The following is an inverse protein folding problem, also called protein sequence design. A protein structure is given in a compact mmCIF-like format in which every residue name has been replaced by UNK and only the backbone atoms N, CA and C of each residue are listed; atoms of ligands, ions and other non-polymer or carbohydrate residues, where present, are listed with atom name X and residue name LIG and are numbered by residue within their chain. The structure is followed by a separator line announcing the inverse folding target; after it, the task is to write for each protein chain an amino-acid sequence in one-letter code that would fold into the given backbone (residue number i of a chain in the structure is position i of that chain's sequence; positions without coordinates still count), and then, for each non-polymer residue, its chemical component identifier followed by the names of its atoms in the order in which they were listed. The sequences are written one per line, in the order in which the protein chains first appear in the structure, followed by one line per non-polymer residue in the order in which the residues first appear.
data_IF_882769245652
#
_entry.id   IF_882769245652
#
_cell.length_a   1.000
_cell.length_b   1.000
_cell.length_c   1.000
_cell.angle_alpha   90.00
_cell.angle_beta   90.00
_cell.angle_gamma   90.00
#
_symmetry.space_group_name_H-M   'P 1'
#
loop_
_entity.id
_entity.type
_entity.pdbx_description
1 polymer ?
#
# COMPACT_ATOMS: atom_id res chain seq x y z
N UNK A 1 -12.91 16.68 35.45
CA UNK A 1 -12.12 15.36 34.72
C UNK A 1 -10.32 15.62 34.97
N UNK A 2 -10.09 14.48 35.29
CA UNK A 2 -8.53 14.35 35.36
C UNK A 2 -7.82 15.13 34.58
N UNK A 3 -6.75 15.57 34.61
CA UNK A 3 -6.04 15.56 33.37
C UNK A 3 -3.97 15.69 34.06
N UNK A 4 -3.34 15.37 32.87
CA UNK A 4 -2.03 15.05 32.80
C UNK A 4 -1.46 16.14 32.23
N UNK A 5 -0.69 17.25 32.96
CA UNK A 5 0.38 17.90 32.10
C UNK A 5 1.59 17.43 31.58
N UNK A 6 1.67 17.66 30.33
CA UNK A 6 2.95 17.11 29.74
C UNK A 6 2.98 18.47 28.43
N UNK A 7 3.84 18.01 28.17
CA UNK A 7 4.87 18.58 26.79
C UNK A 7 3.88 18.04 25.29
N UNK A 8 3.57 19.08 24.80
CA UNK A 8 3.08 18.52 23.27
C UNK A 8 3.62 17.15 22.34
N UNK A 9 4.94 17.21 22.79
CA UNK A 9 5.91 16.23 22.03
C UNK A 9 5.34 14.77 23.02
N UNK A 10 5.59 15.22 24.52
CA UNK A 10 5.35 14.18 25.20
C UNK A 10 4.06 13.65 25.00
N UNK A 11 2.96 14.16 24.93
CA UNK A 11 1.38 13.89 24.54
C UNK A 11 1.04 13.10 23.84
N UNK A 12 1.89 13.18 22.45
CA UNK A 12 2.00 12.56 21.19
C UNK A 12 2.81 11.47 21.34
N UNK A 13 3.52 11.12 21.68
CA UNK A 13 4.12 10.26 21.91
C UNK A 13 3.68 9.21 22.97
N UNK A 14 3.33 9.66 23.62
CA UNK A 14 2.20 8.62 24.45
C UNK A 14 0.60 8.56 24.65
N UNK A 15 0.13 9.06 23.72
CA UNK A 15 -0.83 8.71 22.36
C UNK A 15 -0.86 7.78 21.34
N UNK A 16 0.42 8.12 21.23
CA UNK A 16 0.85 6.83 19.61
C UNK A 16 1.14 4.88 20.26
N UNK A 17 1.38 5.56 21.90
CA UNK A 17 1.48 4.51 22.53
C UNK A 17 0.74 3.46 23.01
N UNK A 18 -0.47 4.21 23.27
CA UNK A 18 -1.57 3.50 23.83
C UNK A 18 -2.65 3.38 22.40
N UNK A 19 -1.88 3.45 20.99
CA UNK A 19 -2.75 2.74 19.65
C UNK A 19 -2.96 1.49 19.17
N UNK A 20 -3.84 0.53 19.58
CA UNK A 20 -3.55 -0.45 19.33
C UNK A 20 -4.50 -0.68 17.67
N UNK A 21 -4.10 -1.45 16.40
CA UNK A 21 -5.30 -1.63 15.52
C UNK A 21 -5.36 -3.59 15.99
N UNK A 22 -6.82 -4.38 15.16
CA UNK A 22 -7.05 -5.27 14.61
C UNK A 22 -6.14 -5.94 13.67
N UNK A 23 -5.61 -7.19 14.02
CA UNK A 23 -4.84 -7.50 12.76
C UNK A 23 -5.87 -8.82 11.72
N UNK A 24 -5.32 -9.67 10.62
CA UNK A 24 -5.75 -10.27 10.37
C UNK A 24 -6.53 -11.23 10.82
N UNK A 25 -5.69 -11.84 12.27
CA UNK A 25 -6.27 -13.15 12.39
C UNK A 25 -6.63 -13.06 13.67
N UNK A 26 -7.10 -11.53 14.16
CA UNK A 26 -8.17 -11.38 14.79
C UNK A 26 -7.42 -10.74 16.38
N UNK A 27 -6.43 -10.80 16.08
CA UNK A 27 -4.93 -10.60 17.26
C UNK A 27 -5.56 -8.98 17.30
N UNK A 28 -4.70 -7.96 18.56
CA UNK A 28 -4.68 -6.75 18.19
C UNK A 28 -3.25 -6.25 18.44
N UNK A 29 -2.48 -5.83 17.86
CA UNK A 29 -0.94 -5.37 17.94
C UNK A 29 -0.91 -3.50 18.16
N UNK A 30 0.02 -3.29 18.72
CA UNK A 30 0.74 -1.74 18.77
C UNK A 30 0.36 -1.13 16.95
N UNK A 31 -0.01 -0.14 16.78
CA UNK A 31 -0.58 0.82 15.42
C UNK A 31 0.94 1.13 14.78
N UNK A 32 1.31 1.76 15.90
CA UNK A 32 2.70 1.93 15.07
C UNK A 32 3.92 1.50 15.60
N UNK A 33 4.75 0.89 15.01
CA UNK A 33 5.74 -0.40 15.42
C UNK A 33 6.86 0.52 15.80
N UNK A 34 7.06 1.48 15.09
CA UNK A 34 8.26 2.67 15.91
C UNK A 34 8.09 3.72 15.04
N UNK A 35 9.28 4.62 15.47
CA UNK A 35 9.45 5.72 14.79
C UNK A 35 11.35 6.21 13.81
N UNK A 36 10.99 5.96 12.74
CA UNK A 36 11.96 7.06 11.47
C UNK A 36 12.63 7.94 12.20
N UNK A 37 13.94 8.42 12.39
CA UNK A 37 14.38 9.68 12.55
C UNK A 37 15.70 10.15 12.66
N UNK A 38 15.94 11.23 12.17
CA UNK A 38 17.02 12.22 11.77
C UNK A 38 16.66 13.24 12.61
N UNK A 39 17.37 13.20 13.76
CA UNK A 39 17.33 14.50 14.69
C UNK A 39 18.16 15.89 14.16
N UNK A 40 17.32 17.42 14.43
CA UNK A 40 17.89 18.54 14.18
C UNK A 40 17.41 19.40 15.44
N UNK A 41 17.92 20.57 15.22
CA UNK A 41 17.29 22.02 16.03
C UNK A 41 15.59 21.81 16.02
N UNK A 42 15.22 21.18 14.57
CA UNK A 42 13.78 21.12 14.29
C UNK A 42 12.84 20.50 15.09
N UNK A 43 13.26 19.30 15.92
CA UNK A 43 12.79 17.98 16.81
C UNK A 43 13.40 17.36 17.68
N UNK A 44 14.75 17.95 17.98
CA UNK A 44 15.68 17.27 18.87
C UNK A 44 15.17 17.42 20.56
N UNK A 45 15.18 18.63 20.68
CA UNK A 45 14.57 19.07 22.19
C UNK A 45 13.40 18.84 22.25
N UNK A 46 12.31 18.55 21.42
CA UNK A 46 10.88 18.13 21.78
C UNK A 46 10.70 16.50 21.44
N UNK A 47 10.30 16.55 20.02
CA UNK A 47 10.01 14.83 19.91
C UNK A 47 10.80 14.36 19.93
N UNK A 48 12.33 14.45 19.61
CA UNK A 48 13.64 12.93 20.20
C UNK A 48 13.63 12.99 21.71
N UNK A 49 13.35 14.17 22.63
CA UNK A 49 13.61 13.83 24.07
C UNK A 49 12.02 13.22 24.31
N UNK A 50 11.19 13.47 24.04
CA UNK A 50 10.27 12.78 24.05
C UNK A 50 9.98 10.94 23.93
N UNK A 51 10.32 10.72 22.52
CA UNK A 51 10.80 9.30 21.94
C UNK A 51 11.63 8.51 23.05
N UNK A 52 12.74 9.59 23.22
CA UNK A 52 13.61 8.78 24.39
C UNK A 52 13.09 8.19 25.63
N UNK A 53 12.02 8.74 26.40
CA UNK A 53 10.96 8.05 26.97
C UNK A 53 10.03 7.70 27.17
N UNK A 54 10.19 7.25 25.79
CA UNK A 54 8.81 6.02 25.33
C UNK A 54 9.85 5.28 24.48
N UNK A 55 10.62 4.80 24.44
CA UNK A 55 11.99 4.04 23.83
C UNK A 55 11.73 2.40 23.83
N UNK A 56 11.18 2.38 24.83
CA UNK A 56 10.88 0.62 25.45
C UNK A 56 9.15 0.12 24.93
N UNK A 57 8.87 1.08 24.46
CA UNK A 57 7.18 0.62 24.03
C UNK A 57 7.05 1.34 22.49
N UNK A 58 7.94 2.51 21.98
CA UNK A 58 7.95 2.91 20.84
C UNK A 58 9.11 3.09 19.97
N UNK A 59 9.97 2.57 19.51
CA UNK A 59 11.40 2.07 19.61
C UNK A 59 11.79 3.11 18.50
N UNK A 60 12.90 4.03 17.95
CA UNK A 60 13.30 4.83 17.40
C UNK A 60 14.47 4.12 16.64
N UNK A 61 14.20 4.07 15.09
CA UNK A 61 15.04 4.28 14.25
C UNK A 61 16.06 4.96 13.76
N UNK A 62 17.46 5.05 13.64
CA UNK A 62 17.88 6.32 12.70
C UNK A 62 18.31 5.65 11.34
N UNK A 63 18.23 6.39 10.49
CA UNK A 63 18.05 6.27 8.96
C UNK A 63 19.72 7.13 8.54
N UNK A 64 19.87 6.84 7.57
CA UNK A 64 21.00 8.22 6.71
C UNK A 64 20.44 8.96 5.89
N UNK A 65 19.24 9.03 5.63
CA UNK A 65 18.41 10.09 4.48
C UNK A 65 16.98 9.73 4.88
N UNK A 66 16.55 10.67 4.86
CA UNK A 66 15.00 10.53 5.12
C UNK A 66 14.17 10.25 4.02
N UNK A 67 14.02 10.05 2.98
CA UNK A 67 13.87 9.53 2.32
C UNK A 67 13.78 8.25 2.01
N UNK A 68 14.72 7.61 2.17
CA UNK A 68 15.00 6.56 2.83
C UNK A 68 13.98 6.18 3.92
N UNK A 69 14.29 6.55 5.24
CA UNK A 69 13.59 6.65 6.29
C UNK A 69 11.88 6.47 5.78
N UNK A 70 11.32 6.94 4.85
CA UNK A 70 9.93 7.34 4.24
C UNK A 70 9.99 6.07 3.28
N UNK A 71 10.48 5.89 3.16
CA UNK A 71 10.80 4.45 1.83
C UNK A 71 10.22 2.74 2.93
N UNK A 72 11.20 2.80 3.69
CA UNK A 72 11.51 2.05 4.49
C UNK A 72 9.96 1.58 5.64
N UNK A 73 9.33 2.99 6.23
CA UNK A 73 8.04 2.91 6.81
C UNK A 73 6.69 2.76 5.51
N UNK A 74 7.05 2.84 4.53
CA UNK A 74 5.98 2.22 3.46
C UNK A 74 6.40 1.17 3.07
N UNK A 75 7.35 0.30 2.91
CA UNK A 75 7.40 -1.17 2.95
C UNK A 75 6.70 -1.81 3.78
N UNK A 76 6.68 -1.54 5.16
CA UNK A 76 7.10 -1.62 6.70
C UNK A 76 5.31 -1.82 6.32
N UNK A 77 4.40 -0.81 6.32
CA UNK A 77 3.17 -0.48 6.26
C UNK A 77 2.92 -1.82 5.10
N UNK A 78 3.32 -1.53 3.97
CA UNK A 78 2.80 -2.37 2.74
C UNK A 78 2.54 -3.83 3.10
N UNK A 79 4.07 -4.58 3.86
CA UNK A 79 3.89 -6.06 4.30
C UNK A 79 3.11 -6.03 5.45
N UNK A 80 2.83 -5.46 6.36
CA UNK A 80 1.96 -5.29 7.48
C UNK A 80 0.89 -5.40 7.19
N UNK A 81 0.15 -5.36 5.50
CA UNK A 81 -1.47 -5.32 5.15
C UNK A 81 -1.86 -4.16 5.14
N UNK A 82 -1.23 -2.82 5.70
CA UNK A 82 -1.63 -1.61 6.29
C UNK A 82 -2.21 -2.06 7.67
N UNK A 83 -1.72 -2.92 7.97
CA UNK A 83 -2.44 -2.90 9.82
C UNK A 83 -1.38 -2.90 10.43
N UNK A 84 -0.14 -2.58 10.54
CA UNK A 84 1.02 -1.84 11.52
C UNK A 84 1.72 -0.87 10.45
N UNK A 85 1.71 0.69 11.01
CA UNK A 85 2.53 1.75 10.52
C UNK A 85 3.80 2.01 11.28
N UNK A 86 4.19 2.84 10.66
CA UNK A 86 5.49 3.63 11.27
C UNK A 86 5.56 5.28 11.44
N UNK A 87 6.12 6.25 12.22
CA UNK A 87 5.92 7.29 12.17
C UNK A 87 7.29 7.53 11.65
N UNK A 88 7.58 8.84 10.61
CA UNK A 88 8.83 9.50 10.03
C UNK A 88 8.95 10.96 10.52
N UNK A 89 9.95 11.15 11.07
CA UNK A 89 10.39 12.28 11.97
C UNK A 89 11.53 13.24 11.02
N UNK A 90 12.22 13.95 10.94
CA UNK A 90 13.14 15.00 10.50
C UNK A 90 12.96 16.32 11.15
N UNK A 91 14.62 16.78 11.16
CA UNK A 91 14.76 18.18 11.39
C UNK A 91 13.75 18.92 10.34
N UNK A 92 13.65 20.64 10.62
CA UNK A 92 12.92 21.01 9.44
C UNK A 92 13.62 21.53 8.03
N UNK A 93 13.19 22.44 7.38
CA UNK A 93 13.87 22.52 5.97
C UNK A 93 14.22 21.89 5.47
N UNK A 94 15.62 21.21 5.15
CA UNK A 94 16.06 20.33 3.95
C UNK A 94 16.01 18.82 4.42
N UNK A 95 15.78 18.71 5.90
CA UNK A 95 15.39 17.17 5.99
C UNK A 95 13.92 16.79 6.14
N UNK A 96 13.18 18.49 5.99
CA UNK A 96 11.86 17.81 5.74
C UNK A 96 11.05 17.40 4.60
N UNK A 97 12.06 18.50 3.40
CA UNK A 97 11.46 18.14 2.25
C UNK A 97 12.03 17.53 1.44
N UNK A 98 13.30 16.92 2.03
CA UNK A 98 13.93 15.18 1.07
C UNK A 98 12.78 14.10 2.05
N UNK A 99 12.08 14.28 2.45
CA UNK A 99 10.71 13.15 2.78
C UNK A 99 9.74 13.50 2.12
N UNK A 100 9.39 14.89 1.34
CA UNK A 100 8.13 14.77 0.10
C UNK A 100 7.83 13.71 -0.83
N UNK A 101 9.00 13.10 -1.36
CA UNK A 101 8.83 12.23 -2.71
C UNK A 101 8.42 10.97 -1.77
N UNK A 102 8.86 10.52 -0.75
CA UNK A 102 8.87 9.45 0.06
C UNK A 102 6.74 9.33 0.54
N UNK A 103 6.86 10.81 0.44
CA UNK A 103 5.07 11.09 1.22
C UNK A 103 4.28 10.71 -0.44
N UNK A 104 4.93 11.51 -1.01
CA UNK A 104 4.17 11.05 -2.84
C UNK A 104 3.90 9.90 -3.14
N UNK A 105 5.08 9.46 -2.55
CA UNK A 105 4.68 7.46 -2.72
C UNK A 105 3.77 6.96 -1.86
N UNK A 106 3.67 7.28 -1.05
CA UNK A 106 2.80 6.61 0.06
C UNK A 106 1.71 7.31 -0.48
N UNK A 107 1.75 8.03 -1.11
CA UNK A 107 0.01 9.20 -1.27
C UNK A 107 -0.05 8.08 -2.75
N UNK A 108 0.58 7.78 -3.53
CA UNK A 108 0.10 7.18 -4.86
C UNK A 108 -0.32 5.37 -4.26
N UNK A 109 0.88 4.86 -3.49
CA UNK A 109 0.47 3.41 -3.20
C UNK A 109 -0.42 3.52 -2.12
N UNK A 110 -1.11 4.38 -1.78
CA UNK A 110 -2.61 4.68 -0.51
C UNK A 110 -1.87 3.77 0.69
N UNK A 111 -0.90 3.92 0.87
CA UNK A 111 0.21 3.52 1.93
C UNK A 111 -0.27 4.10 3.40
N UNK A 112 -0.22 3.90 4.29
CA UNK A 112 -0.14 4.44 5.77
C UNK A 112 0.87 4.51 6.17
N UNK A 113 1.56 6.11 6.31
CA UNK A 113 3.17 6.49 7.02
C UNK A 113 2.44 7.64 7.65
N UNK A 114 3.00 8.14 8.86
CA UNK A 114 2.62 9.41 9.39
C UNK A 114 3.85 10.13 9.46
N UNK A 115 3.84 11.14 8.35
CA UNK A 115 4.88 11.75 8.81
C UNK A 115 5.19 13.03 9.77
N UNK A 116 6.25 13.44 10.54
CA UNK A 116 6.11 14.05 11.39
C UNK A 116 7.49 15.20 11.55
N UNK A 117 7.92 16.26 10.20
CA UNK A 117 8.36 16.91 10.02
C UNK A 117 8.76 18.12 11.28
N UNK A 118 9.31 18.58 11.61
CA UNK A 118 9.65 20.23 12.69
C UNK A 118 9.31 21.06 11.63
N UNK A 119 8.65 22.34 11.64
CA UNK A 119 8.48 23.29 11.51
C UNK A 119 9.31 24.89 11.83
N UNK A 120 8.55 25.74 11.52
CA UNK A 120 8.83 26.99 11.99
C UNK A 120 8.33 26.90 13.34
N UNK A 121 8.67 28.66 13.92
CA UNK A 121 7.89 28.74 15.37
C UNK A 121 6.65 29.13 15.13
N UNK A 122 5.78 28.28 15.96
CA UNK A 122 4.36 29.02 15.49
C UNK A 122 4.62 30.81 15.91
N UNK A 123 5.20 31.12 17.29
CA UNK A 123 5.22 32.54 17.46
C UNK A 123 5.39 33.42 16.42
N UNK A 124 6.41 33.08 15.46
CA UNK A 124 6.89 33.91 14.74
C UNK A 124 8.33 35.02 14.89
N UNK A 125 8.40 34.58 16.09
CA UNK A 125 9.41 35.78 16.47
C UNK A 125 11.07 35.45 16.27
N UNK A 126 11.70 34.62 15.69
CA UNK A 126 12.24 34.30 14.94
C UNK A 126 12.22 34.37 13.44
N UNK A 127 13.26 35.19 12.49
CA UNK A 127 12.90 35.36 11.39
C UNK A 127 13.85 35.70 10.81
N UNK A 128 14.21 35.94 9.85
CA UNK A 128 14.39 34.23 9.13
C UNK A 128 14.76 33.22 10.28
N UNK A 129 14.22 31.98 10.09
CA UNK A 129 14.45 30.87 10.88
C UNK A 129 15.36 29.76 10.09
N UNK A 130 16.29 29.31 11.01
CA UNK A 130 17.07 28.49 10.14
C UNK A 130 16.71 27.34 9.26
N UNK A 131 17.17 27.12 8.21
CA UNK A 131 17.01 26.17 7.02
C UNK A 131 15.48 26.25 7.02
N UNK A 132 15.17 26.96 7.04
CA UNK A 132 13.41 27.52 5.95
C UNK A 132 13.31 28.29 4.92
N UNK A 133 12.57 28.53 4.28
CA UNK A 133 12.37 29.07 2.81
C UNK A 133 11.84 30.59 3.62
N UNK A 134 11.54 31.61 2.74
CA UNK A 134 11.57 33.26 2.84
C UNK A 134 9.86 33.27 1.95
N UNK A 135 8.96 33.64 2.28
CA UNK A 135 7.84 34.21 1.46
C UNK A 135 7.70 35.62 1.67
N UNK A 136 7.89 36.43 0.59
CA UNK A 136 7.25 37.52 1.42
C UNK A 136 6.31 38.15 0.84
N UNK A 137 5.40 37.57 0.36
CA UNK A 137 4.17 37.55 -0.09
C UNK A 137 3.06 37.06 0.89
N UNK A 138 3.50 35.77 1.90
CA UNK A 138 2.77 35.44 3.20
C UNK A 138 3.81 34.60 3.93
N UNK A 139 3.65 35.30 4.92
CA UNK A 139 4.38 34.29 6.47
C UNK A 139 3.64 33.84 6.51
N UNK A 140 2.63 33.14 6.32
CA UNK A 140 2.35 31.88 6.88
C UNK A 140 2.61 30.45 5.81
N UNK A 141 3.96 30.66 4.75
CA UNK A 141 4.20 29.61 4.56
C UNK A 141 5.52 28.73 4.98
N UNK A 142 5.62 27.91 5.26
CA UNK A 142 7.00 27.26 5.46
C UNK A 142 7.22 25.74 4.63
N UNK A 143 9.04 25.29 4.77
CA UNK A 143 9.28 24.58 3.47
C UNK A 143 8.09 23.27 3.77
N UNK A 144 7.60 23.01 4.63
CA UNK A 144 6.27 21.99 5.00
C UNK A 144 4.78 21.84 4.02
N UNK A 145 5.27 23.12 3.91
CA UNK A 145 3.62 23.30 2.69
C UNK A 145 3.81 22.26 1.17
N UNK A 146 4.75 22.03 1.03
CA UNK A 146 5.17 21.01 0.25
C UNK A 146 4.84 19.37 0.26
N UNK A 147 4.13 19.39 1.48
CA UNK A 147 3.83 18.62 1.95
C UNK A 147 1.95 18.20 1.21
N UNK A 148 1.53 19.43 1.43
CA UNK A 148 -0.27 19.18 1.24
C UNK A 148 -0.42 18.08 0.09
N UNK A 149 0.06 18.82 -1.21
CA UNK A 149 -0.85 18.20 -2.79
C UNK A 149 -0.36 16.78 -2.57
N UNK A 150 0.54 15.70 -1.32
CA UNK A 150 1.16 14.69 -1.22
C UNK A 150 0.41 13.74 -0.41
N UNK A 151 0.05 14.53 0.91
CA UNK A 151 -0.90 13.84 2.02
C UNK A 151 -2.21 13.43 1.90
N UNK A 152 -2.74 12.81 2.65
CA UNK A 152 -4.06 12.85 2.62
C UNK A 152 -4.47 13.41 3.77
N UNK A 153 -4.20 13.73 4.95
CA UNK A 153 -4.48 14.73 5.56
C UNK A 153 -3.00 15.18 6.16
N UNK A 154 -3.31 17.18 5.80
CA UNK A 154 -1.86 17.89 6.70
C UNK A 154 -2.92 18.27 7.67
N UNK A 155 -2.01 18.83 8.91
CA UNK A 155 -2.51 19.63 10.06
C UNK A 155 -1.16 20.38 10.16
N UNK A 156 -0.73 21.72 10.63
CA UNK A 156 0.44 22.54 11.14
C UNK A 156 0.18 22.54 12.56
N UNK A 157 0.70 21.28 13.60
CA UNK A 157 1.05 22.11 15.19
C UNK A 157 1.14 23.58 15.59
N UNK A 158 0.24 24.07 15.61
CA UNK A 158 0.60 25.36 16.25
C UNK A 158 0.55 25.82 17.69
N UNK A 159 -0.26 24.64 18.34
CA UNK A 159 -0.91 25.56 20.03
C UNK A 159 -0.66 23.15 20.34
N UNK A 160 -0.34 23.15 21.75
CA UNK A 160 -0.70 21.63 22.22
C UNK A 160 -1.77 21.20 22.17
N UNK A 161 -2.74 21.71 22.43
CA UNK A 161 -4.07 21.66 22.19
C UNK A 161 -4.69 20.72 21.23
N UNK A 162 -4.38 21.28 20.16
CA UNK A 162 -4.76 20.54 18.82
C UNK A 162 -4.95 19.36 18.32
N UNK A 163 -3.82 18.97 18.95
CA UNK A 163 -3.55 17.19 18.64
C UNK A 163 -4.66 16.35 19.54
N UNK A 164 -6.00 17.34 20.35
CA UNK A 164 -6.87 16.22 20.49
C UNK A 164 -7.59 16.07 19.77
N UNK A 165 -7.46 16.83 18.59
CA UNK A 165 -8.55 16.92 17.33
C UNK A 165 -7.55 16.01 16.28
N UNK A 166 -6.70 16.23 16.06
CA UNK A 166 -5.67 16.02 14.75
C UNK A 166 -5.70 14.43 14.98
N UNK A 167 -4.82 14.31 15.94
CA UNK A 167 -4.73 12.81 16.39
C UNK A 167 -5.67 11.71 15.95
N UNK A 168 -6.79 11.94 16.49
CA UNK A 168 -8.12 10.83 16.00
C UNK A 168 -8.20 11.42 14.29
N UNK A 169 -8.23 11.74 14.13
CA UNK A 169 -8.17 12.11 12.25
C UNK A 169 -7.26 10.85 11.47
N UNK A 170 -5.48 11.50 12.22
CA UNK A 170 -4.48 11.09 11.56
C UNK A 170 -5.43 9.60 11.91
N UNK A 171 -5.70 8.94 12.74
CA UNK A 171 -5.91 7.44 12.45
C UNK A 171 -7.03 6.91 11.77
N UNK A 172 -8.36 8.21 11.52
CA UNK A 172 -9.08 7.95 10.48
C UNK A 172 -8.81 7.28 9.06
N UNK A 173 -7.88 8.45 9.04
CA UNK A 173 -7.21 7.92 7.82
C UNK A 173 -6.15 7.11 7.61
N UNK A 174 -5.02 6.78 8.28
CA UNK A 174 -4.33 5.40 7.97
C UNK A 174 -5.26 3.97 8.30
N UNK A 175 -6.35 4.19 8.98
CA UNK A 175 -7.32 2.80 8.99
C UNK A 175 -8.10 2.70 8.37
N UNK A 176 -8.24 4.28 6.93
CA UNK A 176 -9.38 4.12 6.26
C UNK A 176 -9.30 2.89 5.08
N UNK A 177 -9.85 1.73 4.70
CA UNK A 177 -9.36 1.03 3.52
C UNK A 177 -9.34 1.50 2.29
N UNK A 178 -10.29 2.45 1.45
CA UNK A 178 -11.07 3.56 0.63
C UNK A 178 -9.74 4.89 0.60
N UNK A 179 -9.46 5.32 1.43
CA UNK A 179 -8.94 6.38 1.54
C UNK A 179 -7.28 6.58 2.22
N UNK A 180 -7.14 5.50 2.66
CA UNK A 180 -5.39 4.93 3.25
C UNK A 180 -4.58 5.81 2.50
N UNK A 181 -3.63 6.62 2.94
CA UNK A 181 -2.18 7.08 2.62
C UNK A 181 -1.46 7.90 3.72
N UNK A 182 -0.31 8.59 2.89
CA UNK A 182 0.45 9.19 4.39
C UNK A 182 -0.75 10.47 4.98
N UNK A 183 -0.44 10.53 6.23
CA UNK A 183 -0.37 11.85 6.93
C UNK A 183 0.54 12.38 7.47
N UNK A 184 0.63 14.07 7.35
CA UNK A 184 1.55 14.71 7.70
C UNK A 184 0.87 16.12 8.71
N UNK A 185 1.57 16.12 10.00
CA UNK A 185 1.45 16.43 11.17
C UNK A 185 2.80 17.37 11.00
N UNK A 186 2.69 18.74 10.60
CA UNK A 186 3.99 19.81 10.79
C UNK A 186 3.61 20.88 12.36
N UNK A 187 4.93 20.02 12.98
CA UNK A 187 5.21 20.33 14.07
C UNK A 187 6.13 21.21 14.24
N UNK A 188 5.46 22.46 14.89
CA UNK A 188 6.08 23.74 14.96
C UNK A 188 7.37 23.58 16.11
N UNK A 189 8.26 24.45 16.40
CA UNK A 189 9.60 23.43 17.07
C UNK A 189 9.37 24.43 17.99
N UNK A 190 8.79 25.54 18.67
CA UNK A 190 8.18 26.20 20.14
C UNK A 190 6.96 25.18 21.09
N UNK A 191 6.42 24.96 19.85
CA UNK A 191 5.12 23.75 20.46
C UNK A 191 5.54 22.80 20.79
N UNK A 192 6.29 22.03 20.33
CA UNK A 192 6.71 20.86 20.71
C UNK A 192 7.05 20.74 22.45
N UNK A 193 8.08 21.48 22.96
CA UNK A 193 8.15 21.66 24.24
C UNK A 193 7.05 22.52 24.97
N UNK A 194 5.93 23.03 24.51
CA UNK A 194 5.15 23.55 25.13
C UNK A 194 4.09 22.61 25.54
N UNK A 195 3.86 23.00 27.56
CA UNK A 195 3.18 22.08 28.11
C UNK A 195 1.64 22.78 28.15
N UNK A 196 0.45 21.76 28.21
CA UNK A 196 -0.50 21.73 28.28
C UNK A 196 -1.05 20.36 29.35
N UNK A 197 -2.15 20.71 29.59
CA UNK A 197 -3.23 19.97 30.92
C UNK A 197 -4.21 19.11 29.96
N UNK A 198 -3.69 17.73 28.97
CA UNK A 198 -4.82 16.82 28.63
C UNK A 198 -5.20 16.45 29.41
N UNK A 199 -6.70 16.03 29.09
CA UNK A 199 -7.26 15.18 29.68
C UNK A 199 -7.04 13.97 29.57
N UNK A 200 -6.93 12.84 30.57
CA UNK A 200 -6.36 11.46 30.67
C UNK A 200 -6.97 10.68 30.16
N UNK A 201 -8.45 10.88 29.71
CA UNK A 201 -9.37 9.84 28.64
C UNK A 201 -8.35 9.82 27.70
N UNK A 202 -7.69 11.12 27.21
CA UNK A 202 -6.94 10.95 25.71
C UNK A 202 -6.00 10.10 25.38
N UNK A 203 -5.09 9.69 26.58
CA UNK A 203 -4.51 8.72 26.75
C UNK A 203 -5.07 7.08 26.80
N UNK A 204 -6.05 6.91 26.89
CA UNK A 204 -6.46 5.68 26.94
C UNK A 204 -5.94 4.88 26.06
N UNK A 205 -6.31 3.66 26.05
CA UNK A 205 -5.32 1.80 24.86
C UNK A 205 -7.07 2.08 24.09
N UNK A 206 -6.90 2.17 22.96
CA UNK A 206 -7.69 2.25 22.19
C UNK A 206 -7.02 1.16 20.95
N UNK A 207 -8.03 0.09 20.59
CA UNK A 207 -7.90 -0.50 19.34
C UNK A 207 -9.15 -0.34 18.29
N UNK A 208 -8.30 -0.13 17.06
CA UNK A 208 -8.77 0.62 15.65
C UNK A 208 -9.26 -0.82 15.08
N UNK A 209 -10.47 -1.10 14.52
CA UNK A 209 -11.06 -1.52 13.20
C UNK A 209 -10.84 -1.18 12.11
N UNK A 210 -10.33 -1.98 10.81
CA UNK A 210 -10.52 -1.60 9.66
C UNK A 210 -11.56 -2.12 9.39
N UNK A 211 -12.68 -1.10 8.87
CA UNK A 211 -13.76 -1.36 8.55
C UNK A 211 -14.15 -2.07 7.25
N UNK A 212 -15.00 -2.86 6.91
CA UNK A 212 -15.25 -4.00 5.62
C UNK A 212 -16.75 -3.33 4.74
N UNK A 213 -16.35 -2.52 4.07
CA UNK A 213 -17.27 -2.25 3.58
C UNK A 213 -17.82 -3.31 2.93
N UNK A 214 -19.69 -3.45 3.14
CA UNK A 214 -20.29 -4.54 2.17
C UNK A 214 -20.94 -3.59 1.73
N UNK A 215 -20.62 -4.42 0.09
CA UNK A 215 -21.31 -3.88 -1.41
C UNK A 215 -22.99 -3.44 -1.35
N UNK A 216 -23.63 -3.01 -2.00
CA UNK A 216 -24.67 -2.60 -1.93
C UNK A 216 -25.55 -4.46 -2.86
N UNK A 217 -26.41 -4.48 -2.46
CA UNK A 217 -27.34 -5.47 -3.31
C UNK A 217 -27.94 -5.80 -4.37
N UNK A 218 -27.80 -4.03 -4.94
CA UNK A 218 -28.34 -4.08 -6.74
C UNK A 218 -27.09 -3.88 -7.08
N UNK A 219 -25.95 -3.58 -6.48
CA UNK A 219 -24.48 -3.77 -7.39
C UNK A 219 -24.20 -5.71 -7.73
N UNK A 220 -24.28 -5.97 -6.05
CA UNK A 220 -23.88 -7.69 -6.21
C UNK A 220 -24.64 -8.56 -7.34
N UNK A 221 -26.22 -7.90 -7.21
CA UNK A 221 -26.95 -8.50 -7.99
C UNK A 221 -26.76 -8.34 -9.32
N UNK A 222 -26.54 -6.96 -10.02
CA UNK A 222 -25.95 -6.98 -11.56
C UNK A 222 -25.02 -7.63 -11.60
N UNK A 223 -23.69 -7.48 -10.76
CA UNK A 223 -22.42 -8.65 -10.94
C UNK A 223 -22.64 -10.20 -11.26
N UNK A 224 -23.26 -10.89 -10.32
CA UNK A 224 -23.84 -11.97 -10.46
C UNK A 224 -24.82 -12.27 -12.35
N UNK A 225 -25.46 -11.49 -12.40
CA UNK A 225 -26.23 -11.33 -14.04
C UNK A 225 -25.60 -11.38 -14.64
N UNK A 226 -23.83 -10.64 -14.80
CA UNK A 226 -23.11 -10.69 -15.62
C UNK A 226 -22.23 -11.40 -15.75
N UNK A 227 -21.73 -12.01 -14.42
CA UNK A 227 -20.83 -13.63 -14.10
C UNK A 227 -21.82 -14.86 -14.92
N UNK A 228 -22.96 -14.82 -14.89
CA UNK A 228 -23.59 -15.74 -14.96
C UNK A 228 -24.17 -16.20 -16.52
N UNK A 229 -24.06 -14.98 -17.20
CA UNK A 229 -23.83 -14.83 -18.49
C UNK A 229 -22.28 -14.85 -19.50
N UNK A 230 -21.49 -14.51 -18.40
CA UNK A 230 -20.00 -14.38 -19.03
C UNK A 230 -19.68 -15.65 -19.61
N UNK A 231 -19.01 -16.01 -20.71
CA UNK A 231 -18.69 -17.66 -21.25
C UNK A 231 -17.23 -17.97 -20.91
N UNK A 232 -16.82 -16.73 -20.83
CA UNK A 232 -14.92 -16.41 -21.34
C UNK A 232 -14.83 -15.48 -20.11
N UNK A 233 -15.00 -15.81 -18.36
CA UNK A 233 -14.82 -14.72 -17.77
C UNK A 233 -13.29 -15.00 -17.32
N UNK A 234 -12.65 -13.65 -16.92
CA UNK A 234 -11.40 -13.52 -16.46
C UNK A 234 -11.58 -12.56 -14.87
N UNK A 235 -10.77 -13.04 -13.63
CA UNK A 235 -10.43 -12.53 -12.79
C UNK A 235 -8.86 -11.74 -12.91
N UNK A 236 -9.07 -10.53 -12.41
CA UNK A 236 -8.28 -9.39 -12.51
C UNK A 236 -7.94 -9.11 -10.65
N UNK A 237 -6.44 -9.84 -10.13
CA UNK A 237 -6.87 -9.82 -9.14
C UNK A 237 -5.56 -8.77 -8.56
N UNK A 238 -6.31 -7.33 -7.85
CA UNK A 238 -4.89 -6.54 -7.53
C UNK A 238 -4.62 -6.53 -6.18
N UNK A 239 -4.15 -5.48 -5.89
CA UNK A 239 -3.56 -5.21 -4.08
C UNK A 239 -4.92 -5.08 -3.28
N UNK A 240 -5.89 -4.74 -3.36
CA UNK A 240 -7.16 -4.74 -2.42
C UNK A 240 -7.50 -6.50 -2.22
N UNK A 241 -7.16 -7.30 -2.87
CA UNK A 241 -6.89 -8.73 -2.21
C UNK A 241 -6.34 -8.97 -1.08
N UNK A 242 -5.09 -8.66 -1.18
CA UNK A 242 -4.15 -8.67 -0.20
C UNK A 242 -4.40 -8.17 0.82
N UNK A 243 -4.24 -6.46 0.75
CA UNK A 243 -5.02 -5.62 2.37
C UNK A 243 -6.44 -6.24 3.05
N UNK A 244 -7.20 -6.62 1.93
CA UNK A 244 -8.57 -7.48 2.92
C UNK A 244 -8.16 -8.58 2.97
N UNK A 245 -6.80 -9.68 2.99
CA UNK A 245 -6.90 -10.44 3.28
C UNK A 245 -7.65 -11.95 2.78
N UNK A 246 -7.83 -11.73 1.43
CA UNK A 246 -9.00 -11.96 0.62
C UNK A 246 -8.30 -13.32 -0.04
N UNK A 247 -7.26 -13.36 -0.20
CA UNK A 247 -6.15 -14.64 -1.23
C UNK A 247 -6.98 -15.59 -1.18
N UNK A 248 -7.52 -16.50 0.29
CA UNK A 248 -8.05 -17.65 0.24
C UNK A 248 -9.28 -17.71 -0.65
N UNK A 249 -10.37 -16.71 -0.25
CA UNK A 249 -11.73 -16.34 -0.65
C UNK A 249 -11.55 -16.20 -2.44
N UNK A 250 -10.23 -15.63 -2.60
CA UNK A 250 -10.39 -15.56 -3.83
C UNK A 250 -9.80 -16.83 -5.12
N UNK A 251 -8.88 -17.33 -4.31
CA UNK A 251 -8.81 -18.97 -4.63
C UNK A 251 -9.96 -19.92 -4.64
N UNK A 252 -10.52 -20.17 -3.57
CA UNK A 252 -11.49 -20.88 -3.65
C UNK A 252 -12.82 -20.30 -4.76
N UNK A 253 -12.88 -19.06 -4.81
CA UNK A 253 -13.86 -18.76 -5.92
C UNK A 253 -13.56 -18.75 -7.62
N UNK A 254 -12.48 -18.75 -7.68
CA UNK A 254 -11.72 -18.82 -8.99
C UNK A 254 -11.71 -20.80 -9.05
N UNK A 255 -11.78 -21.50 -8.73
CA UNK A 255 -11.58 -22.72 -8.88
C UNK A 255 -12.90 -23.43 -8.52
N UNK A 256 -14.04 -22.79 -7.57
CA UNK A 256 -15.55 -23.55 -7.59
C UNK A 256 -15.91 -22.66 -9.02
N UNK A 257 -15.78 -22.16 -9.39
CA UNK A 257 -16.41 -21.57 -10.99
C UNK A 257 -15.57 -21.54 -11.82
N UNK A 258 -14.45 -22.38 -12.20
CA UNK A 258 -13.70 -22.75 -13.11
C UNK A 258 -12.92 -21.38 -14.21
N UNK A 259 -12.71 -20.15 -12.85
CA UNK A 259 -12.16 -18.83 -13.69
C UNK A 259 -10.52 -19.02 -13.78
N UNK A 260 -9.84 -18.13 -14.84
CA UNK A 260 -8.72 -17.77 -14.49
C UNK A 260 -8.42 -16.73 -13.99
N UNK A 261 -6.96 -16.34 -12.87
CA UNK A 261 -6.65 -15.17 -12.61
C UNK A 261 -5.63 -14.48 -13.12
N UNK A 262 -5.52 -13.69 -12.93
CA UNK A 262 -4.20 -13.16 -13.76
C UNK A 262 -3.93 -12.23 -12.17
N UNK A 263 -3.03 -11.25 -12.34
CA UNK A 263 -2.68 -10.65 -11.26
C UNK A 263 -2.22 -9.44 -11.90
N UNK A 264 -2.12 -8.12 -11.22
CA UNK A 264 -1.48 -6.84 -11.51
C UNK A 264 0.07 -6.97 -10.95
N UNK A 265 0.56 -5.48 -10.79
CA UNK A 265 1.96 -5.25 -9.59
C UNK A 265 1.98 -5.84 -8.44
N UNK A 266 0.27 -5.07 -8.37
CA UNK A 266 0.07 -5.66 -6.89
C UNK A 266 -0.80 -5.89 -6.01
N UNK A 267 -1.02 -7.24 -7.31
CA UNK A 267 -1.96 -8.31 -7.05
C UNK A 267 -0.91 -9.44 -7.20
N UNK A 268 0.69 -9.25 -7.92
CA UNK A 268 1.15 -10.54 -7.88
C UNK A 268 1.83 -11.16 -5.89
N UNK A 269 1.55 -12.63 -6.44
CA UNK A 269 1.47 -13.43 -5.68
C UNK A 269 0.36 -13.85 -3.87
N UNK A 270 -0.74 -12.89 -4.75
CA UNK A 270 -2.12 -13.12 -4.04
C UNK A 270 -2.92 -14.97 -3.90
N UNK A 271 -2.03 -15.45 -5.06
CA UNK A 271 -2.52 -16.60 -5.47
C UNK A 271 -1.05 -17.21 -5.76
N UNK A 272 -0.59 -18.67 -5.20
CA UNK A 272 0.54 -19.23 -5.67
C UNK A 272 0.62 -19.67 -7.47
N UNK A 273 1.87 -19.20 -7.66
CA UNK A 273 2.52 -18.91 -9.45
C UNK A 273 1.75 -20.23 -10.00
N UNK A 274 1.93 -21.95 -8.98
CA UNK A 274 1.39 -22.85 -9.34
C UNK A 274 0.43 -23.15 -9.73
N UNK A 275 -0.21 -22.48 -9.09
CA UNK A 275 -1.88 -23.00 -9.08
C UNK A 275 -2.70 -23.15 -10.36
N UNK A 276 -3.14 -23.77 -10.71
CA UNK A 276 -3.73 -24.12 -12.13
C UNK A 276 -4.35 -23.12 -12.83
N UNK A 277 -5.27 -22.22 -11.84
CA UNK A 277 -6.25 -21.06 -12.45
C UNK A 277 -5.16 -19.96 -12.52
N UNK A 278 -4.22 -19.76 -11.57
CA UNK A 278 -3.35 -18.63 -11.96
C UNK A 278 -2.93 -18.36 -13.17
N UNK A 279 -2.43 -17.81 -14.47
CA UNK A 279 -2.60 -17.46 -15.70
C UNK A 279 -1.07 -16.39 -15.66
N UNK A 280 -0.71 -15.69 -15.09
CA UNK A 280 0.29 -14.75 -14.93
C UNK A 280 0.14 -13.53 -14.21
N UNK A 281 0.86 -12.61 -14.55
CA UNK A 281 0.64 -11.08 -14.81
C UNK A 281 -0.24 -10.70 -15.93
N UNK A 282 -0.90 -9.75 -15.39
CA UNK A 282 -1.84 -8.90 -17.07
C UNK A 282 -1.11 -7.58 -16.85
N UNK A 283 -0.78 -6.90 -18.13
CA UNK A 283 -0.25 -5.50 -18.48
C UNK A 283 0.71 -5.30 -19.72
N UNK A 284 1.35 -4.24 -19.12
CA UNK A 284 1.98 -3.62 -20.30
C UNK A 284 3.31 -4.80 -20.08
N UNK A 285 4.07 -4.92 -18.98
CA UNK A 285 4.63 -6.00 -18.24
C UNK A 285 3.92 -7.65 -17.89
N UNK A 286 3.37 -7.93 -18.71
CA UNK A 286 2.35 -9.02 -18.28
C UNK A 286 2.54 -10.31 -18.79
N UNK A 287 2.42 -11.57 -18.78
CA UNK A 287 2.22 -12.71 -19.12
C UNK A 287 1.64 -12.85 -20.59
N UNK A 288 2.10 -13.48 -21.45
CA UNK A 288 1.18 -13.53 -23.14
C UNK A 288 -0.29 -13.97 -22.53
N UNK A 289 -0.11 -15.61 -21.99
CA UNK A 289 -1.20 -16.08 -21.26
C UNK A 289 -2.17 -15.45 -20.66
N UNK A 290 -2.27 -14.09 -20.02
CA UNK A 290 -2.93 -13.54 -19.19
C UNK A 290 -3.63 -12.15 -20.06
N UNK A 291 -2.65 -11.91 -20.83
CA UNK A 291 -2.98 -10.71 -21.71
C UNK A 291 -3.48 -11.30 -22.86
N UNK A 292 -3.51 -12.26 -23.58
CA UNK A 292 -4.42 -13.31 -24.60
C UNK A 292 -5.84 -13.10 -24.31
N UNK A 293 -6.05 -13.77 -22.90
CA UNK A 293 -7.10 -13.92 -22.09
C UNK A 293 -8.01 -12.96 -21.74
N UNK A 294 -7.64 -12.02 -21.45
CA UNK A 294 -7.87 -10.36 -21.35
C UNK A 294 -8.44 -9.63 -22.37
N UNK A 295 -7.96 -10.07 -23.53
CA UNK A 295 -8.40 -9.44 -24.59
C UNK A 295 -9.57 -10.48 -25.32
N UNK A 296 -9.64 -11.42 -25.22
CA UNK A 296 -10.72 -12.79 -25.43
C UNK A 296 -11.95 -12.32 -24.53
N UNK A 297 -11.73 -12.16 -23.05
CA UNK A 297 -12.76 -12.06 -22.21
C UNK A 297 -13.85 -11.50 -22.14
N UNK A 298 -15.27 -11.92 -22.15
CA UNK A 298 -16.44 -10.97 -22.53
C UNK A 298 -16.98 -10.48 -21.47
N UNK A 299 -16.21 -11.37 -19.50
CA UNK A 299 -16.33 -10.12 -18.58
C UNK A 299 -15.22 -10.38 -17.67
N UNK A 300 -14.66 -8.96 -17.28
CA UNK A 300 -13.19 -8.96 -16.42
C UNK A 300 -14.05 -8.91 -14.91
N UNK A 301 -13.82 -9.44 -13.99
CA UNK A 301 -14.04 -8.95 -12.35
C UNK A 301 -12.80 -8.66 -12.10
N UNK A 302 -12.79 -7.17 -11.98
CA UNK A 302 -11.61 -6.81 -11.61
C UNK A 302 -11.63 -6.91 -10.24
N UNK A 303 -10.50 -7.46 -8.90
CA UNK A 303 -10.81 -7.47 -7.62
C UNK A 303 -9.72 -6.47 -7.21
N UNK A 304 -9.68 -5.65 -6.30
CA UNK A 304 -9.06 -4.45 -6.08
C UNK A 304 -8.02 -4.14 -6.48
N UNK A 305 -8.36 -3.38 -7.72
CA UNK A 305 -7.75 -2.61 -8.51
C UNK A 305 -7.44 -1.69 -9.03
N UNK A 306 -6.94 -0.59 -9.36
CA UNK A 306 -7.33 0.96 -9.30
C UNK A 306 -7.23 0.78 -11.30
N UNK A 307 -7.12 -0.34 -12.45
CA UNK A 307 -6.88 -0.13 -13.15
C UNK A 307 -6.15 0.82 -14.10
N UNK A 308 -5.44 0.53 -13.57
CA UNK A 308 -3.79 2.02 -14.04
C UNK A 308 -3.64 1.90 -15.28
N UNK A 309 -3.08 2.48 -16.25
CA UNK A 309 -2.67 2.25 -17.40
C UNK A 309 -1.50 1.47 -17.70
N UNK A 310 -0.75 0.50 -17.21
CA UNK A 310 0.22 -0.08 -17.29
C UNK A 310 -0.65 -2.00 -17.13
N UNK A 311 -1.29 -1.94 -16.45
CA UNK A 311 -2.23 -2.77 -16.32
C UNK A 311 -3.43 -2.97 -17.61
N UNK A 312 -3.67 -1.80 -17.75
CA UNK A 312 -5.10 -1.80 -18.75
C UNK A 312 -4.20 -1.81 -20.33
N UNK A 313 -2.75 -1.84 -20.49
CA UNK A 313 -2.23 -1.23 -21.45
C UNK A 313 -2.56 -0.22 -22.34
N UNK A 314 -2.67 1.23 -21.25
CA UNK A 314 -2.94 2.40 -21.96
C UNK A 314 -4.78 2.23 -22.63
N UNK A 315 -5.52 1.02 -21.87
CA UNK A 315 -7.05 0.66 -22.12
C UNK A 315 -6.94 0.00 -23.64
N UNK A 316 -5.83 -0.93 -23.57
CA UNK A 316 -5.67 -1.55 -24.64
C UNK A 316 -5.93 -2.96 -24.64
N UNK A 317 -5.39 -3.79 -23.40
CA UNK A 317 -5.71 -5.53 -23.35
C UNK A 317 -7.22 -5.38 -22.51
N UNK A 318 -8.33 -4.79 -22.35
CA UNK A 318 -9.29 -5.45 -21.70
C UNK A 318 -10.38 -5.11 -22.92
N UNK A 319 -10.75 -5.56 -23.22
CA UNK A 319 -12.29 -5.48 -24.36
C UNK A 319 -13.53 -5.93 -24.07
N UNK A 320 -13.61 -7.03 -23.29
CA UNK A 320 -15.27 -7.17 -22.87
C UNK A 320 -15.15 -6.56 -21.62
N UNK A 321 -16.36 -6.92 -20.83
CA UNK A 321 -17.42 -5.79 -19.70
C UNK A 321 -16.14 -5.76 -18.61
N UNK A 322 -15.99 -4.84 -17.87
CA UNK A 322 -14.74 -5.05 -16.43
C UNK A 322 -16.29 -4.76 -15.62
N UNK A 323 -16.49 -5.62 -14.76
CA UNK A 323 -16.86 -5.58 -13.55
C UNK A 323 -15.78 -5.61 -12.15
N UNK A 324 -16.12 -4.21 -11.70
CA UNK A 324 -14.97 -3.94 -10.51
C UNK A 324 -15.35 -3.70 -9.24
N UNK A 325 -15.15 -4.82 -8.79
CA UNK A 325 -14.77 -4.67 -7.08
C UNK A 325 -13.98 -4.25 -6.47
N UNK A 326 -14.66 -3.13 -5.81
CA UNK A 326 -13.06 -1.78 -5.01
C UNK A 326 -13.98 -1.35 -4.27
N UNK A 327 -13.25 -1.11 -2.78
CA UNK A 327 -13.62 -0.03 -2.01
C UNK A 327 -13.77 1.46 -1.70
N UNK A 328 -12.96 1.79 -2.98
CA UNK A 328 -12.94 3.52 -3.93
C UNK A 328 -13.79 3.37 -4.36
N UNK A 329 -14.49 3.86 -4.06
CA UNK A 329 -15.79 4.28 -5.25
C UNK A 329 -14.96 5.32 -6.64
N UNK A 330 -14.33 5.70 -6.70
CA UNK A 330 -13.60 6.60 -7.85
C UNK A 330 -12.58 5.28 -8.74
N UNK A 331 -12.11 4.21 -8.00
CA UNK A 331 -12.00 2.93 -8.62
C UNK A 331 -12.71 2.14 -9.89
N UNK A 332 -13.82 2.04 -8.47
CA UNK A 332 -15.02 0.97 -8.96
C UNK A 332 -15.39 1.39 -10.34
N UNK A 333 -15.82 2.98 -10.59
CA UNK A 333 -16.54 3.12 -11.65
C UNK A 333 -15.42 3.66 -12.76
N UNK A 334 -14.74 3.29 -13.10
CA UNK A 334 -14.06 3.23 -14.24
C UNK A 334 -14.15 2.73 -15.52
N UNK A 335 -13.68 3.30 -16.49
CA UNK A 335 -13.57 2.33 -17.78
C UNK A 335 -15.43 1.73 -17.70
N UNK A 336 -16.52 2.61 -17.55
CA UNK A 336 -17.87 2.19 -17.60
C UNK A 336 -18.09 0.56 -17.15
N UNK A 337 -17.49 0.59 -15.71
CA UNK A 337 -17.48 -0.77 -15.56
C UNK A 337 -19.25 -0.98 -14.68
N UNK A 338 -19.33 -2.46 -14.51
CA UNK A 338 -20.48 -2.61 -13.68
C UNK A 338 -20.18 -2.70 -12.58
N UNK A 339 -20.32 -1.56 -11.31
CA UNK A 339 -19.88 -1.04 -9.81
C UNK A 339 -19.96 -2.13 -9.05
N UNK A 340 -19.20 -2.35 -8.18
CA UNK A 340 -19.30 -3.29 -7.09
C UNK A 340 -18.76 -2.40 -5.69
N UNK A 341 -19.25 -1.35 -4.86
CA UNK A 341 -18.53 -0.77 -3.84
C UNK A 341 -18.51 -1.54 -2.33
N UNK A 342 -17.29 -1.96 -2.41
CA UNK A 342 -16.67 -2.74 -1.38
C UNK A 342 -15.55 -3.66 -1.26
N UNK A 343 -15.56 -4.13 0.17
CA UNK A 343 -14.45 -4.85 0.91
C UNK A 343 -14.01 -6.58 -0.38
N UNK A 344 -12.82 -6.71 -0.91
CA UNK A 344 -12.40 -7.68 -1.30
C UNK A 344 -13.04 -8.88 -0.59
N UNK A 345 -13.05 -9.14 0.09
CA UNK A 345 -13.00 -10.37 1.05
C UNK A 345 -14.68 -10.78 0.98
N UNK A 346 -15.33 -9.23 1.53
CA UNK A 346 -16.81 -9.47 1.72
C UNK A 346 -17.39 -10.02 -0.36
N UNK A 347 -17.45 -9.19 -0.38
CA UNK A 347 -17.45 -9.33 -1.85
C UNK A 347 -17.11 -10.49 -3.09
N UNK A 348 -16.00 -11.20 -2.63
CA UNK A 348 -15.72 -12.52 -2.91
C UNK A 348 -16.39 -13.53 -2.40
N UNK A 349 -16.60 -13.75 -1.11
CA UNK A 349 -17.49 -14.22 -0.56
C UNK A 349 -18.81 -14.22 -0.76
N UNK A 350 -19.49 -13.18 -1.14
CA UNK A 350 -20.85 -13.11 -1.38
C UNK A 350 -21.33 -13.51 -2.69
N UNK A 351 -20.01 -13.29 -3.82
CA UNK A 351 -20.31 -13.82 -4.78
C UNK A 351 -20.01 -15.30 -5.13
N UNK A 352 -19.11 -15.88 -4.81
CA UNK A 352 -18.65 -17.53 -4.41
C UNK A 352 -20.12 -18.27 -3.93
N UNK A 353 -21.02 -17.47 -2.51
CA UNK A 353 -21.80 -18.16 -2.33
C UNK A 353 -22.73 -18.07 -3.83
N UNK A 354 -23.47 -16.92 -3.99
CA UNK A 354 -24.12 -16.48 -5.36
C UNK A 354 -24.36 -17.79 -6.36
N UNK A 355 -22.89 -17.95 -6.70
CA UNK A 355 -23.00 -18.08 -8.30
C UNK A 355 -22.59 -20.01 -7.76
N UNK A 356 -22.61 -20.32 -6.37
CA UNK A 356 -22.32 -22.01 -6.42
C UNK A 356 -23.20 -22.88 -7.37
N UNK A 357 -22.08 -23.83 -7.85
CA UNK A 357 -22.48 -24.83 -8.98
C UNK A 357 -22.26 -24.16 -10.44
N UNK A 358 -21.86 -22.83 -10.21
CA UNK A 358 -22.26 -22.82 -11.78
C UNK A 358 -20.75 -22.07 -12.26
N UNK A 359 -20.16 -22.76 -13.07
CA UNK A 359 -18.82 -23.45 -13.67
C UNK A 359 -18.70 -23.03 -15.36
N UNK A 360 -17.57 -21.95 -15.27
CA UNK A 360 -16.90 -21.85 -16.73
C UNK A 360 -17.14 -23.36 -17.68
N UNK A 361 -17.27 -23.63 -18.98
CA UNK A 361 -17.27 -24.95 -19.60
C UNK A 361 -16.01 -25.44 -19.65
N UNK A 362 -15.71 -27.08 -19.93
CA UNK A 362 -14.46 -27.54 -20.33
C UNK A 362 -13.37 -27.01 -21.10
N UNK A 363 -14.37 -26.52 -22.15
CA UNK A 363 -13.56 -26.78 -23.20
C UNK A 363 -13.14 -24.92 -23.04
N UNK A 364 -13.07 -24.26 -22.37
CA UNK A 364 -12.58 -22.73 -21.54
C UNK A 364 -11.50 -22.75 -20.82
N UNK A 365 -11.85 -24.11 -19.96
CA UNK A 365 -10.82 -24.40 -18.65
C UNK A 365 -9.46 -25.24 -19.31
N UNK A 366 -9.78 -26.06 -20.11
CA UNK A 366 -8.64 -26.49 -21.43
C UNK A 366 -7.91 -25.41 -21.96
N UNK A 367 -8.62 -24.24 -22.53
CA UNK A 367 -7.96 -23.07 -23.35
C UNK A 367 -7.00 -22.29 -22.19
N UNK A 368 -7.02 -21.85 -20.82
CA UNK A 368 -6.24 -21.18 -20.20
C UNK A 368 -5.75 -22.21 -19.18
N UNK A 369 -5.49 -23.45 -19.67
CA UNK A 369 -5.07 -24.34 -19.03
C UNK A 369 -3.68 -24.51 -19.52
N UNK A 370 -3.93 -24.58 -21.22
CA UNK A 370 -2.94 -25.26 -22.37
C UNK A 370 -2.21 -23.33 -21.90
N UNK A 371 -3.00 -22.10 -22.29
CA UNK A 371 -2.09 -21.05 -22.72
C UNK A 371 -1.06 -21.20 -21.13
N UNK A 372 -1.88 -21.26 -20.02
CA UNK A 372 -0.65 -21.35 -18.79
C UNK A 372 0.73 -21.95 -19.34
N UNK A 373 0.60 -23.28 -19.89
CA UNK A 373 1.49 -24.45 -19.71
C UNK A 373 2.79 -23.66 -20.85
N UNK A 374 2.41 -23.16 -21.92
CA UNK A 374 3.11 -22.65 -23.15
C UNK A 374 3.78 -21.53 -22.40
N UNK A 375 2.75 -20.40 -21.51
CA UNK A 375 3.70 -19.26 -20.86
C UNK A 375 4.86 -20.36 -19.95
N UNK A 376 4.41 -20.98 -18.94
CA UNK A 376 5.57 -21.45 -18.52
C UNK A 376 6.86 -21.97 -18.87
N UNK A 377 6.19 -22.80 -20.25
CA UNK A 377 7.47 -23.57 -21.03
C UNK A 377 8.38 -22.63 -21.47
N UNK A 378 7.76 -21.16 -21.70
CA UNK A 378 8.22 -19.28 -22.26
C UNK A 378 9.99 -19.08 -20.85
N UNK A 379 8.63 -19.00 -20.15
CA UNK A 379 9.21 -18.35 -19.08
C UNK A 379 11.14 -19.61 -18.29
N UNK A 380 10.34 -20.75 -18.48
CA UNK A 380 11.48 -21.68 -18.17
C UNK A 380 12.39 -22.11 -19.36
N UNK A 381 12.12 -21.66 -20.26
CA UNK A 381 13.28 -21.56 -21.68
C UNK A 381 14.03 -20.22 -21.37
N UNK A 382 13.84 -19.15 -20.88
CA UNK A 382 14.70 -18.01 -21.19
C UNK A 382 14.97 -17.35 -19.65
N UNK A 383 15.27 -18.35 -18.43
CA UNK A 383 15.65 -18.46 -17.35
C UNK A 383 16.46 -19.35 -17.02
N UNK A 384 17.02 -20.10 -17.92
CA UNK A 384 18.25 -21.07 -17.84
C UNK A 384 19.52 -20.02 -17.84
N UNK A 385 20.59 -20.94 -17.33
CA UNK A 385 22.31 -20.31 -17.30
C UNK A 385 22.06 -20.37 -19.00
N UNK A 386 23.03 -18.74 -18.78
CA UNK A 386 23.30 -19.45 -20.77
C UNK A 386 24.64 -20.01 -20.84
N UNK A 387 24.89 -20.56 -22.29
CA UNK A 387 26.16 -21.71 -22.23
C UNK A 387 27.26 -20.59 -22.40
N UNK A 388 28.47 -21.61 -22.52
CA UNK A 388 29.53 -21.20 -22.26
C UNK A 388 30.26 -19.49 -21.44
N UNK A 389 30.65 -18.75 -22.19
CA UNK A 389 31.26 -17.78 -21.28
C UNK A 389 30.37 -16.21 -21.70
N UNK A 390 28.89 -16.65 -21.94
CA UNK A 390 28.04 -15.76 -22.56
C UNK A 390 27.70 -15.05 -20.87
N UNK A 391 27.87 -13.06 -21.01
CA UNK A 391 27.14 -12.79 -19.90
C UNK A 391 25.52 -13.45 -19.52
N UNK A 392 25.09 -13.36 -18.73
CA UNK A 392 23.39 -13.85 -18.12
C UNK A 392 22.75 -12.61 -18.81
N UNK A 393 21.47 -13.04 -19.34
CA UNK A 393 20.42 -11.81 -19.51
C UNK A 393 20.07 -11.71 -17.84
N UNK A 394 18.80 -10.46 -18.05
CA UNK A 394 18.22 -9.66 -16.76
C UNK A 394 17.05 -11.42 -16.38
N UNK A 395 16.94 -12.85 -17.63
CA UNK A 395 16.12 -13.45 -17.09
C UNK A 395 16.64 -14.64 -16.98
N UNK A 396 17.95 -14.67 -17.14
CA UNK A 396 18.88 -15.70 -16.56
C UNK A 396 19.09 -15.52 -14.98
N UNK A 397 19.67 -13.98 -14.57
CA UNK A 397 19.69 -13.86 -13.63
C UNK A 397 18.28 -13.77 -12.57
N UNK A 398 17.26 -13.20 -13.11
CA UNK A 398 16.13 -13.60 -12.49
C UNK A 398 15.89 -15.00 -12.24
N UNK A 399 15.95 -15.94 -13.33
CA UNK A 399 15.92 -17.35 -12.90
C UNK A 399 16.82 -17.97 -12.06
N UNK A 400 17.95 -17.44 -11.97
CA UNK A 400 18.80 -18.40 -10.86
C UNK A 400 18.82 -17.95 -9.88
N UNK A 401 18.29 -16.02 -9.53
CA UNK A 401 18.01 -16.33 -8.08
C UNK A 401 16.83 -16.55 -7.34
N UNK A 402 15.89 -16.59 -8.34
CA UNK A 402 14.43 -17.63 -7.84
C UNK A 402 14.44 -19.36 -7.54
N UNK A 403 15.62 -19.90 -8.24
CA UNK A 403 15.65 -21.30 -7.90
C UNK A 403 16.61 -21.47 -6.84
N UNK A 404 17.45 -20.39 -6.39
CA UNK A 404 18.30 -20.85 -5.38
C UNK A 404 18.11 -20.10 -4.17
N UNK A 405 17.15 -19.49 -4.01
CA UNK A 405 16.35 -18.90 -3.05
C UNK A 405 15.35 -19.40 -1.84
N UNK A 406 15.07 -19.52 -0.74
CA UNK A 406 13.92 -20.19 -0.25
C UNK A 406 12.51 -19.50 -0.92
N UNK A 407 11.31 -20.71 -0.81
CA UNK A 407 9.98 -20.34 -1.48
C UNK A 407 9.66 -19.11 -0.72
N UNK A 408 10.24 -18.62 0.80
CA UNK A 408 9.06 -17.56 1.62
C UNK A 408 10.23 -16.45 1.58
N UNK A 409 10.95 -16.42 0.48
CA UNK A 409 11.79 -14.96 0.19
C UNK A 409 10.71 -13.63 -0.74
N UNK A 410 10.95 -12.89 -0.08
CA UNK A 410 10.18 -11.77 -0.86
C UNK A 410 11.07 -11.25 -2.01
N UNK A 411 10.36 -10.90 -3.18
CA UNK A 411 11.35 -10.03 -4.41
C UNK A 411 10.85 -8.75 -4.18
N UNK A 412 11.91 -7.44 -3.51
CA UNK A 412 11.34 -6.38 -3.20
C UNK A 412 11.90 -5.67 -4.70
N UNK A 413 11.02 -4.51 -5.49
CA UNK A 413 11.40 -3.72 -6.45
C UNK A 413 11.31 -2.42 -6.43
N UNK A 414 11.24 -1.68 -7.49
CA UNK A 414 10.33 -0.26 -8.01
C UNK A 414 10.55 0.12 -9.58
N UNK A 415 11.75 0.66 -9.96
CA UNK A 415 11.47 1.29 -10.91
C UNK A 415 12.81 0.37 -11.81
N UNK A 416 12.54 1.12 -13.39
CA UNK A 416 13.21 0.49 -14.60
C UNK A 416 12.87 -0.88 -15.11
N UNK A 417 13.77 -1.51 -15.85
CA UNK A 417 13.21 -2.74 -16.69
C UNK A 417 13.19 -4.07 -15.72
N UNK A 418 13.92 -4.10 -15.05
CA UNK A 418 14.06 -5.32 -14.14
C UNK A 418 12.77 -5.42 -13.35
N UNK A 419 12.22 -4.75 -12.69
CA UNK A 419 10.61 -4.75 -12.17
C UNK A 419 9.78 -4.89 -13.27
N UNK A 420 9.69 -4.99 -14.47
CA UNK A 420 9.02 -5.42 -15.70
C UNK A 420 9.36 -7.03 -15.93
N UNK A 421 10.27 -7.01 -15.88
CA UNK A 421 10.58 -8.71 -16.31
C UNK A 421 10.95 -9.34 -14.93
N UNK A 422 10.46 -9.13 -13.91
CA UNK A 422 10.24 -9.54 -12.71
C UNK A 422 8.57 -9.87 -12.11
N UNK A 423 7.80 -8.89 -13.15
CA UNK A 423 6.71 -9.22 -13.33
C UNK A 423 6.47 -10.20 -13.96
N UNK A 424 6.75 -10.73 -15.33
CA UNK A 424 7.01 -11.40 -15.83
C UNK A 424 7.30 -12.68 -15.16
N UNK A 425 8.47 -13.13 -14.94
CA UNK A 425 9.28 -13.95 -14.70
C UNK A 425 9.85 -14.72 -13.36
N UNK A 426 9.22 -13.61 -12.33
CA UNK A 426 9.26 -13.80 -10.95
C UNK A 426 8.34 -14.76 -10.84
N UNK A 427 8.49 -16.25 -10.16
CA UNK A 427 7.87 -17.39 -9.75
C UNK A 427 7.34 -16.99 -8.35
N UNK A 428 6.83 -16.38 -7.18
CA UNK A 428 5.94 -16.65 -6.30
C UNK A 428 5.95 -17.67 -5.56
N UNK A 429 6.82 -18.29 -4.53
CA UNK A 429 6.91 -19.34 -3.70
C UNK A 429 5.53 -19.83 -3.00
N UNK A 430 5.26 -18.28 -1.86
CA UNK A 430 4.27 -17.93 -1.16
C UNK A 430 3.49 -17.04 -1.19
N UNK A 431 2.45 -16.89 -0.80
CA UNK A 431 1.24 -15.57 -0.71
C UNK A 431 2.34 -14.59 -0.14
N UNK A 432 2.31 -13.38 -0.83
CA UNK A 432 2.96 -11.64 0.01
C UNK A 432 4.30 -11.74 -0.24
N UNK A 433 4.96 -13.00 -1.30
CA UNK A 433 6.19 -13.18 -1.97
C UNK A 433 6.70 -12.35 -2.94
N UNK A 434 6.24 -10.99 -3.11
CA UNK A 434 6.10 -9.89 -4.04
C UNK A 434 5.51 -8.84 -3.46
N UNK A 435 7.29 -7.54 -3.47
CA UNK A 435 6.73 -6.26 -3.04
C UNK A 435 7.22 -5.16 -4.14
N UNK A 436 6.62 -4.87 -4.69
CA UNK A 436 6.75 -4.03 -6.06
C UNK A 436 6.21 -2.46 -5.81
N UNK A 437 7.17 -1.55 -5.65
CA UNK A 437 6.85 -0.22 -5.82
C UNK A 437 6.95 0.36 -7.43
N UNK A 438 5.62 0.03 -8.36
CA UNK A 438 6.13 0.82 -9.40
C UNK A 438 4.72 1.95 -9.50
N UNK A 439 4.02 2.48 -8.95
CA UNK A 439 2.89 3.39 -8.50
C UNK A 439 3.60 4.56 -9.32
N UNK A 440 4.85 4.99 -7.82
CA UNK A 440 5.14 6.13 -8.56
C UNK A 440 6.30 5.78 -9.13
N UNK A 441 7.34 4.62 -9.50
CA UNK A 441 8.24 4.26 -9.85
C UNK A 441 9.88 4.75 -9.32
N UNK A 442 9.62 4.91 -7.76
CA UNK A 442 11.33 5.87 -6.83
C UNK A 442 12.17 4.74 -7.10
N UNK A 443 13.11 4.70 -7.83
CA UNK A 443 14.61 4.80 -7.91
C UNK A 443 15.33 4.53 -6.59
N UNK A 444 15.85 3.41 -6.11
CA UNK A 444 16.33 3.92 -4.57
C UNK A 444 15.74 2.82 -3.43
N UNK A 445 14.26 2.95 -3.76
CA UNK A 445 13.16 2.29 -3.04
C UNK A 445 13.84 1.10 -2.75
N UNK A 446 14.21 -0.19 -3.43
CA UNK A 446 14.28 -1.54 -3.62
C UNK A 446 15.38 -1.67 -1.90
N UNK A 447 16.29 -0.80 -1.84
CA UNK A 447 17.07 -1.09 -0.55
C UNK A 447 16.73 -0.76 1.07
N UNK A 448 15.95 0.64 0.97
CA UNK A 448 15.52 1.11 1.91
C UNK A 448 14.07 0.05 2.04
N UNK A 449 13.60 -0.72 1.20
CA UNK A 449 11.86 -0.86 1.21
C UNK A 449 12.57 -2.43 1.96
N UNK A 450 13.91 -3.43 1.62
CA UNK A 450 13.72 -4.17 2.14
C UNK A 450 14.92 -4.55 3.56
N UNK A 451 14.86 -3.46 4.31
CA UNK A 451 15.24 -3.35 5.43
C UNK A 451 14.07 -3.53 6.27
#
# INVERSE_FOLDING_TARGET
MTTTTLTMAQALTKWMVAQSIRQLDGSAAPAFAGVWAIFGHGNVAGLGEALYGQRDSLPTFRGHNEQGMGHAAIAYAKQMNRRRFMAVTSSIGPGATNMVTAAALAHVNRLPVLFLPGDVFADRRPDPVLQQVEDFADGTVSANDCFRPVSRYFDRITRPEQILQSLPKVMSVLCDPAQCGPVTLSLCQDVQAESYAFPDRFFAPRIWEMRRQRPDEAEIAEAIAALRKAKRPLILAGGGVRYSGASAALTDFAESAGIPVAATQAGKSVMPEVHPNYVGSLGVTGSSAANDLAQRADVVLSVGSRLQDFTTGSNGLIKGQILSLNVQLHDAIKHDAITVVGDALVGLETLGHALRGHHTCDAYQQEYAKLKREWDAAVDAVTVKPEGNALPSDSAVIGAVNRNVPATTIAVGAAGSMPGELHKLWRTGAVDGYHMEYGFSCMGYEIAGAL
#
